data_IF_436224810702
#
_entry.id   IF_436224810702
#
_cell.length_a   1.000
_cell.length_b   1.000
_cell.length_c   1.000
_cell.angle_alpha   90.00
_cell.angle_beta   90.00
_cell.angle_gamma   90.00
#
_symmetry.space_group_name_H-M   'P 1'
#
loop_
_entity.id
_entity.type
_entity.pdbx_description
1 polymer ?
#
# COMPACT_ATOMS: atom_id res chain seq x y z
N UNK A 1 45.95 -10.55 49.38
CA UNK A 1 45.47 -9.24 50.32
C UNK A 1 44.83 -8.56 48.73
N UNK A 2 43.65 -8.12 48.41
CA UNK A 2 42.85 -7.36 47.70
C UNK A 2 43.62 -7.20 46.61
N UNK A 3 42.71 -6.86 44.86
CA UNK A 3 40.80 -7.03 44.97
C UNK A 3 40.74 -7.15 43.54
N UNK A 4 39.07 -7.40 44.04
CA UNK A 4 38.70 -7.65 42.25
C UNK A 4 38.36 -5.90 41.69
N UNK A 5 37.27 -5.94 40.80
CA UNK A 5 36.99 -5.01 40.32
C UNK A 5 37.67 -4.11 39.00
N UNK A 6 37.05 -3.38 37.96
CA UNK A 6 35.93 -3.74 37.16
C UNK A 6 36.01 -3.08 35.76
N UNK A 7 34.49 -3.71 35.47
CA UNK A 7 33.92 -3.27 34.19
C UNK A 7 33.90 -1.60 33.85
N UNK A 8 33.85 -1.58 32.40
CA UNK A 8 33.26 -0.21 31.88
C UNK A 8 33.22 1.29 31.60
N UNK A 9 33.99 1.42 30.81
CA UNK A 9 33.87 2.44 30.08
C UNK A 9 33.19 2.78 28.83
N UNK A 10 31.72 2.99 29.11
CA UNK A 10 31.28 4.44 28.71
C UNK A 10 31.37 4.65 26.92
N UNK A 11 30.73 4.51 25.90
CA UNK A 11 30.24 5.12 24.73
C UNK A 11 28.82 6.07 25.54
N UNK A 12 29.54 7.59 24.25
CA UNK A 12 28.81 8.75 24.80
C UNK A 12 27.16 8.74 24.36
N UNK A 13 26.58 8.97 25.10
CA UNK A 13 24.92 9.13 24.99
C UNK A 13 24.47 10.76 24.56
N UNK A 14 24.21 10.77 23.24
CA UNK A 14 23.80 12.26 23.05
C UNK A 14 22.21 12.70 23.32
N UNK A 15 22.02 13.65 23.95
CA UNK A 15 20.62 14.20 24.44
C UNK A 15 19.74 14.19 23.77
N UNK A 16 18.36 13.84 24.36
CA UNK A 16 17.10 14.20 23.89
C UNK A 16 16.53 15.06 24.27
N UNK A 17 16.01 16.47 23.66
CA UNK A 17 15.62 17.64 23.74
C UNK A 17 14.00 17.49 23.26
N UNK A 18 13.02 17.73 23.72
CA UNK A 18 12.53 18.61 24.85
C UNK A 18 11.34 18.58 24.84
N UNK A 19 10.79 18.28 26.81
CA UNK A 19 9.23 17.84 26.72
C UNK A 19 8.54 19.59 26.62
N UNK A 20 7.27 20.42 26.92
CA UNK A 20 6.35 21.19 26.93
C UNK A 20 5.55 21.42 25.43
N UNK A 21 4.22 21.88 25.84
CA UNK A 21 3.16 22.25 26.53
C UNK A 21 1.83 21.69 25.79
N UNK A 22 0.71 21.40 26.46
CA UNK A 22 -0.71 20.93 26.10
C UNK A 22 -1.45 22.34 26.49
N UNK A 23 -2.36 22.56 25.82
CA UNK A 23 -3.95 22.61 26.10
C UNK A 23 -4.94 22.61 24.62
N UNK A 24 -5.87 22.26 24.71
CA UNK A 24 -7.91 22.82 24.15
C UNK A 24 -7.35 23.38 23.04
N UNK A 25 -8.79 22.72 22.77
CA UNK A 25 -9.86 23.17 21.95
C UNK A 25 -10.14 23.61 19.89
N UNK A 26 -11.01 22.76 19.76
CA UNK A 26 -11.77 22.71 18.45
C UNK A 26 -10.97 22.07 17.39
N UNK A 27 -11.85 20.88 16.53
CA UNK A 27 -11.32 21.02 15.46
C UNK A 27 -11.58 21.83 14.32
N UNK A 28 -10.69 22.12 13.37
CA UNK A 28 -11.08 22.88 12.68
C UNK A 28 -11.18 22.18 11.53
N UNK A 29 -12.97 22.24 11.00
CA UNK A 29 -13.20 21.99 9.90
C UNK A 29 -12.18 21.24 8.78
N UNK A 30 -12.71 19.75 8.44
CA UNK A 30 -11.67 19.02 7.81
C UNK A 30 -11.07 19.84 6.08
N UNK A 31 -9.85 19.83 6.11
CA UNK A 31 -9.45 20.29 5.22
C UNK A 31 -9.64 19.21 3.65
N UNK A 32 -10.59 19.63 3.13
CA UNK A 32 -10.94 18.80 1.83
C UNK A 32 -9.65 18.39 1.07
N UNK A 33 -9.28 16.99 1.59
CA UNK A 33 -8.00 16.41 1.06
C UNK A 33 -7.74 16.83 -0.51
N UNK A 34 -7.01 17.53 -0.96
CA UNK A 34 -6.92 17.49 -2.81
C UNK A 34 -6.40 16.43 -2.79
N UNK A 35 -6.61 15.25 -2.74
CA UNK A 35 -6.34 14.28 -3.45
C UNK A 35 -6.00 14.35 -4.69
N UNK A 36 -4.67 14.06 -4.59
CA UNK A 36 -3.67 13.88 -5.90
C UNK A 36 -4.74 13.06 -7.05
N UNK A 37 -4.93 13.68 -7.95
CA UNK A 37 -6.08 12.94 -9.32
C UNK A 37 -5.24 11.64 -9.82
N UNK A 38 -4.20 10.93 -9.40
CA UNK A 38 -3.58 9.93 -9.68
C UNK A 38 -4.60 8.71 -8.50
N UNK A 39 -4.95 9.22 -7.52
CA UNK A 39 -5.98 8.88 -6.03
C UNK A 39 -7.14 8.54 -6.98
N UNK A 40 -7.64 9.95 -7.11
CA UNK A 40 -9.41 9.89 -7.59
C UNK A 40 -9.85 9.07 -8.75
N UNK A 41 -8.44 8.87 -9.77
CA UNK A 41 -8.94 8.12 -10.52
C UNK A 41 -8.79 6.67 -11.17
N UNK A 42 -8.00 6.31 -9.38
CA UNK A 42 -7.61 4.55 -10.06
C UNK A 42 -8.67 3.84 -10.37
N UNK A 43 -8.90 2.72 -11.30
CA UNK A 43 -9.75 2.14 -11.57
C UNK A 43 -9.89 1.50 -10.50
N UNK A 44 -11.09 0.83 -10.03
CA UNK A 44 -11.79 0.18 -9.17
C UNK A 44 -12.10 -1.09 -9.80
N UNK A 45 -12.88 -1.06 -11.04
CA UNK A 45 -12.95 -2.43 -11.98
C UNK A 45 -12.41 -2.81 -12.81
N UNK A 46 -12.57 -3.80 -13.57
CA UNK A 46 -11.54 -4.11 -14.72
C UNK A 46 -12.42 -3.31 -15.98
N UNK A 47 -13.65 -2.96 -16.46
CA UNK A 47 -13.71 -2.27 -17.35
C UNK A 47 -13.49 -0.71 -17.24
N UNK A 48 -13.19 0.02 -16.68
CA UNK A 48 -12.40 1.41 -15.91
C UNK A 48 -11.06 1.12 -16.43
N UNK A 49 -10.72 -0.09 -16.94
CA UNK A 49 -8.87 -0.12 -17.12
C UNK A 49 -8.40 -0.19 -18.57
N UNK A 50 -8.23 1.41 -19.25
CA UNK A 50 -7.80 1.45 -20.63
C UNK A 50 -7.27 1.28 -21.06
N UNK A 51 -6.78 0.68 -22.18
CA UNK A 51 -6.12 0.12 -23.37
C UNK A 51 -5.71 -1.76 -23.01
N UNK A 52 -6.33 -2.24 -22.14
CA UNK A 52 -5.82 -3.36 -21.68
C UNK A 52 -7.15 -4.91 -21.88
N UNK A 53 -7.70 -4.41 -23.08
CA UNK A 53 -8.78 -5.25 -23.23
C UNK A 53 -8.42 -6.73 -23.77
N UNK A 54 -7.31 -6.93 -24.24
CA UNK A 54 -6.95 -8.40 -24.32
C UNK A 54 -6.85 -9.05 -23.36
N UNK A 55 -6.21 -8.45 -21.97
CA UNK A 55 -5.31 -9.19 -20.49
C UNK A 55 -6.85 -9.25 -19.98
N UNK A 56 -7.68 -8.27 -19.92
CA UNK A 56 -9.17 -7.99 -18.99
C UNK A 56 -9.99 -9.41 -19.87
N UNK A 57 -9.71 -9.75 -21.24
CA UNK A 57 -10.87 -10.97 -21.29
C UNK A 57 -10.03 -12.36 -20.92
N UNK A 58 -8.98 -12.78 -21.15
CA UNK A 58 -7.68 -13.57 -20.32
C UNK A 58 -7.74 -14.02 -19.11
N UNK A 59 -8.39 -12.94 -18.25
CA UNK A 59 -8.80 -13.23 -17.15
C UNK A 59 -10.01 -13.66 -16.87
N UNK A 60 -10.84 -12.50 -17.20
CA UNK A 60 -12.50 -13.15 -17.43
C UNK A 60 -12.28 -14.56 -17.76
N UNK A 61 -11.98 -15.21 -18.58
CA UNK A 61 -12.07 -16.68 -19.11
C UNK A 61 -11.41 -17.09 -18.13
N UNK A 62 -9.95 -16.84 -17.43
CA UNK A 62 -9.48 -17.96 -16.37
C UNK A 62 -10.44 -17.81 -15.25
N UNK A 63 -11.00 -17.02 -14.82
CA UNK A 63 -11.90 -17.61 -13.69
C UNK A 63 -13.32 -17.83 -14.25
N UNK A 64 -13.54 -17.94 -15.14
CA UNK A 64 -15.38 -18.42 -16.15
C UNK A 64 -14.85 -20.25 -16.21
N UNK A 65 -13.36 -20.79 -16.22
CA UNK A 65 -13.00 -22.04 -16.58
C UNK A 65 -12.56 -22.23 -15.69
N UNK A 66 -12.38 -21.48 -14.29
CA UNK A 66 -11.72 -21.88 -13.15
C UNK A 66 -10.00 -22.03 -13.19
N UNK A 67 -9.67 -21.64 -14.40
CA UNK A 67 -8.04 -21.87 -14.60
C UNK A 67 -7.70 -20.92 -13.88
N UNK A 68 -7.33 -20.55 -13.28
CA UNK A 68 -6.45 -19.53 -12.24
C UNK A 68 -4.92 -19.87 -12.74
N UNK A 69 -3.70 -19.24 -12.59
CA UNK A 69 -2.64 -18.84 -13.18
C UNK A 69 -2.16 -18.77 -11.43
N UNK A 70 -1.12 -19.46 -11.24
CA UNK A 70 -0.55 -18.99 -9.47
C UNK A 70 0.16 -17.93 -9.29
N UNK A 71 0.89 -17.64 -10.60
CA UNK A 71 1.60 -15.58 -10.74
C UNK A 71 1.31 -15.34 -12.21
N UNK A 72 1.10 -13.48 -11.62
CA UNK A 72 1.45 -12.68 -12.53
C UNK A 72 2.46 -12.05 -12.83
N UNK A 73 3.12 -11.71 -13.93
CA UNK A 73 4.16 -10.36 -14.12
C UNK A 73 3.37 -9.46 -14.83
N UNK A 74 3.92 -8.43 -14.67
CA UNK A 74 2.86 -7.05 -15.06
C UNK A 74 4.53 -6.40 -15.43
N UNK A 75 4.96 -5.91 -16.92
CA UNK A 75 5.73 -5.48 -17.24
C UNK A 75 5.90 -4.11 -18.35
N UNK A 76 6.34 -3.11 -18.34
CA UNK A 76 6.23 -2.07 -18.97
C UNK A 76 6.29 -0.68 -18.38
N UNK A 77 6.15 0.35 -19.10
CA UNK A 77 6.80 1.94 -18.94
C UNK A 77 6.14 2.77 -17.65
N UNK A 78 6.38 3.78 -17.33
CA UNK A 78 5.80 4.40 -15.34
C UNK A 78 4.25 4.40 -16.56
N UNK A 79 3.27 4.63 -15.44
CA UNK A 79 1.84 5.30 -15.71
C UNK A 79 0.78 4.11 -16.28
N UNK A 80 1.34 2.87 -16.92
CA UNK A 80 0.65 2.32 -17.68
C UNK A 80 -0.71 1.58 -16.75
N UNK A 81 -0.37 1.80 -15.48
CA UNK A 81 -1.48 0.84 -14.71
C UNK A 81 -0.62 -0.58 -14.30
N UNK A 82 0.32 -0.75 -14.35
CA UNK A 82 0.41 -1.99 -13.53
C UNK A 82 0.13 -2.45 -12.15
N UNK A 83 0.35 -1.21 -10.98
CA UNK A 83 -0.01 -1.26 -9.90
C UNK A 83 -1.63 -1.69 -9.76
N UNK A 84 -2.10 -0.75 -10.56
CA UNK A 84 -3.73 -0.86 -10.42
C UNK A 84 -3.75 -1.93 -11.30
N UNK A 85 -3.40 -2.92 -12.01
CA UNK A 85 -3.99 -3.62 -12.69
C UNK A 85 -3.48 -5.43 -11.71
N UNK A 86 -2.39 -5.29 -10.97
CA UNK A 86 -1.89 -5.61 -9.87
C UNK A 86 -3.42 -6.05 -8.98
N UNK A 87 -3.73 -4.75 -8.16
CA UNK A 87 -5.01 -4.51 -7.45
C UNK A 87 -5.86 -4.99 -7.38
N UNK A 88 -6.44 -5.22 -8.96
CA UNK A 88 -7.78 -5.29 -9.66
C UNK A 88 -7.68 -6.89 -9.44
N UNK A 89 -6.39 -7.40 -9.85
CA UNK A 89 -6.53 -9.17 -9.88
C UNK A 89 -6.32 -9.46 -8.43
N UNK A 90 -6.27 -8.81 -7.50
CA UNK A 90 -6.02 -9.13 -6.00
C UNK A 90 -7.46 -9.57 -5.80
N UNK A 91 -8.24 -8.68 -5.87
CA UNK A 91 -9.68 -7.94 -5.45
C UNK A 91 -10.28 -8.82 -6.19
N UNK A 92 -9.68 -9.68 -7.23
CA UNK A 92 -10.87 -10.52 -7.98
C UNK A 92 -10.96 -11.79 -7.54
N UNK A 93 -9.72 -12.20 -7.32
CA UNK A 93 -9.27 -12.94 -6.44
C UNK A 93 -9.73 -13.66 -4.90
N UNK A 94 -10.03 -12.54 -4.59
CA UNK A 94 -10.41 -12.09 -3.07
C UNK A 94 -11.89 -12.21 -2.76
N UNK A 95 -12.74 -12.27 -4.06
CA UNK A 95 -13.92 -11.84 -4.29
C UNK A 95 -14.43 -13.19 -3.63
N UNK A 96 -14.97 -12.96 -2.32
CA UNK A 96 -16.25 -13.62 -1.47
C UNK A 96 -17.59 -13.47 -2.01
N UNK A 97 -18.52 -13.94 -3.00
CA UNK A 97 -19.63 -13.23 -3.69
C UNK A 97 -20.49 -13.50 -1.88
N UNK A 98 -21.30 -12.61 -1.77
CA UNK A 98 -22.13 -12.91 -0.48
C UNK A 98 -22.90 -13.96 -1.08
N UNK A 99 -22.90 -14.65 0.20
CA UNK A 99 -23.67 -15.75 0.07
C UNK A 99 -24.73 -15.81 0.53
#
# INVERSE_FOLDING_TARGET
MAEVEDREKSAPKRPAKGKADAAAASPPSAPESHAALARKYRPKVFPELIGQDAMVRTLRNAFATGRIAQAYMLTGVRGVGKTTTARLIARALNYEGPG
#
